data_IF_492279683120
#
_entry.id   IF_492279683120
#
_cell.length_a   1.000
_cell.length_b   1.000
_cell.length_c   1.000
_cell.angle_alpha   90.00
_cell.angle_beta   90.00
_cell.angle_gamma   90.00
#
_symmetry.space_group_name_H-M   'P 1'
#
loop_
_entity.id
_entity.type
_entity.pdbx_description
1 polymer ?
#
# COMPACT_ATOMS: atom_id res chain seq x y z
N UNK A 1 25.02 -1.71 -4.74
CA UNK A 1 24.79 -1.91 -3.50
C UNK A 1 23.07 -2.68 -3.11
N UNK A 2 22.37 -1.47 -3.66
CA UNK A 2 20.88 -1.30 -3.39
C UNK A 2 20.36 -2.62 -3.50
N UNK A 3 20.21 -3.37 -4.91
CA UNK A 3 19.70 -4.35 -6.35
C UNK A 3 19.98 -5.36 -5.16
N UNK A 4 21.38 -6.01 -4.68
CA UNK A 4 21.18 -7.30 -3.50
C UNK A 4 20.75 -7.04 -2.28
N UNK A 5 20.41 -6.07 -1.67
CA UNK A 5 19.70 -5.53 -0.27
C UNK A 5 18.69 -5.94 -0.96
N UNK A 6 18.02 -5.50 -1.60
CA UNK A 6 16.04 -5.82 -1.77
C UNK A 6 16.12 -7.34 -2.32
N UNK A 7 16.97 -7.86 -3.22
CA UNK A 7 16.97 -9.69 -3.87
C UNK A 7 16.85 -9.95 -2.08
N UNK A 8 17.95 -10.07 -1.84
CA UNK A 8 18.28 -10.77 -0.58
C UNK A 8 17.07 -10.92 0.63
N UNK A 9 16.46 -9.67 0.84
CA UNK A 9 15.37 -9.43 1.72
C UNK A 9 14.05 -10.33 0.93
N UNK A 10 13.57 -9.97 -0.36
CA UNK A 10 12.25 -10.72 -0.71
C UNK A 10 12.75 -12.57 -0.81
N UNK A 11 14.08 -12.94 -0.76
CA UNK A 11 14.66 -13.81 -0.69
C UNK A 11 14.45 -14.99 0.93
N UNK A 12 14.37 -14.15 1.55
CA UNK A 12 14.18 -14.45 3.17
C UNK A 12 12.77 -14.13 3.66
N UNK A 13 12.47 -13.42 2.94
CA UNK A 13 10.40 -13.35 3.09
C UNK A 13 10.04 -14.19 2.65
N UNK A 14 10.67 -14.73 1.02
CA UNK A 14 10.19 -16.39 0.56
C UNK A 14 9.41 -16.04 -0.80
N UNK A 15 9.76 -14.26 -0.87
CA UNK A 15 9.12 -14.10 -2.60
C UNK A 15 9.86 -14.97 -3.56
N UNK A 16 9.41 -15.12 -4.27
CA UNK A 16 9.88 -16.00 -5.44
C UNK A 16 9.14 -15.73 -6.73
N UNK A 17 9.97 -16.07 -8.00
CA UNK A 17 9.32 -16.00 -9.27
C UNK A 17 8.08 -17.07 -9.73
N UNK A 18 7.03 -16.83 -9.60
CA UNK A 18 6.09 -16.99 -9.72
C UNK A 18 5.34 -16.79 -11.60
N UNK A 19 5.44 -17.72 -12.25
CA UNK A 19 4.84 -17.72 -13.67
C UNK A 19 3.06 -17.87 -13.87
N UNK A 20 2.68 -18.92 -13.25
CA UNK A 20 1.06 -19.45 -13.48
C UNK A 20 0.48 -19.39 -12.09
N UNK A 21 -0.22 -18.84 -11.32
CA UNK A 21 -1.16 -18.69 -10.25
C UNK A 21 -1.55 -19.99 -9.70
N UNK A 22 -2.15 -20.48 -10.49
CA UNK A 22 -3.06 -22.35 -10.16
C UNK A 22 -1.60 -23.52 -10.20
N UNK A 23 -0.76 -23.49 -10.99
CA UNK A 23 0.44 -24.06 -10.79
C UNK A 23 1.41 -23.91 -9.41
N UNK A 24 1.33 -22.57 -9.04
CA UNK A 24 1.99 -22.52 -7.73
C UNK A 24 1.00 -22.63 -6.49
N UNK A 25 -0.17 -22.41 -6.59
CA UNK A 25 -1.35 -22.76 -5.44
C UNK A 25 -0.96 -24.61 -5.29
N UNK A 26 -1.23 -25.08 -6.61
CA UNK A 26 -1.47 -26.75 -6.55
C UNK A 26 -0.24 -27.29 -5.50
N UNK A 27 0.99 -26.40 -6.15
CA UNK A 27 2.22 -26.78 -5.45
C UNK A 27 2.26 -26.18 -3.56
N UNK A 28 2.13 -25.67 -3.27
CA UNK A 28 2.15 -24.92 -1.66
C UNK A 28 0.91 -25.53 -1.13
N UNK A 29 0.04 -25.76 -1.59
CA UNK A 29 -1.47 -26.83 -0.49
C UNK A 29 -1.70 -27.64 -1.02
N UNK A 30 -1.05 -28.36 -2.13
CA UNK A 30 -1.51 -29.84 -2.80
C UNK A 30 -2.69 -29.60 -3.57
N UNK A 31 -3.13 -30.98 -4.16
CA UNK A 31 -4.45 -30.97 -5.34
C UNK A 31 -5.64 -30.37 -4.62
N UNK A 32 -6.04 -31.32 -3.68
CA UNK A 32 -7.70 -30.94 -3.12
C UNK A 32 -7.73 -29.34 -2.54
N UNK A 33 -6.54 -28.99 -1.60
CA UNK A 33 -6.46 -27.75 -1.65
C UNK A 33 -6.52 -26.40 -2.29
N UNK A 34 -5.10 -26.99 -3.37
CA UNK A 34 -5.02 -25.77 -4.14
C UNK A 34 -6.13 -25.79 -5.33
N UNK A 35 -6.84 -26.65 -5.80
CA UNK A 35 -8.06 -26.44 -6.20
C UNK A 35 -9.14 -26.22 -6.10
N UNK A 36 -9.45 -26.21 -4.23
CA UNK A 36 -10.39 -25.12 -3.50
C UNK A 36 -10.21 -23.57 -4.10
N UNK A 37 -8.53 -23.73 -3.68
CA UNK A 37 -8.07 -22.17 -3.73
C UNK A 37 -8.15 -21.26 -5.20
N UNK A 38 -7.75 -22.09 -6.34
CA UNK A 38 -8.31 -21.81 -7.95
C UNK A 38 -9.85 -21.53 -7.73
N UNK A 39 -10.45 -22.39 -7.46
CA UNK A 39 -11.88 -22.10 -7.32
C UNK A 39 -12.42 -20.62 -6.43
N UNK A 40 -12.21 -20.80 -5.83
CA UNK A 40 -12.18 -19.08 -4.95
C UNK A 40 -11.82 -18.07 -5.51
N UNK A 41 -10.47 -18.04 -5.76
CA UNK A 41 -9.95 -16.91 -6.36
C UNK A 41 -10.75 -16.51 -7.76
N UNK A 42 -10.79 -17.54 -8.67
CA UNK A 42 -11.70 -17.20 -9.76
C UNK A 42 -12.96 -16.43 -9.32
N UNK A 43 -14.14 -17.33 -8.13
CA UNK A 43 -15.44 -16.78 -8.08
C UNK A 43 -15.26 -14.97 -7.53
N UNK A 44 -14.02 -14.99 -6.69
CA UNK A 44 -13.77 -13.87 -5.85
C UNK A 44 -13.20 -12.81 -7.20
N UNK A 45 -12.34 -12.86 -8.25
CA UNK A 45 -12.35 -11.94 -9.48
C UNK A 45 -13.21 -11.91 -10.24
N UNK A 46 -14.41 -12.47 -10.73
CA UNK A 46 -15.39 -12.48 -11.60
C UNK A 46 -16.62 -11.77 -10.72
N UNK A 47 -16.36 -12.08 -9.35
CA UNK A 47 -17.47 -10.58 -8.71
C UNK A 47 -16.60 -9.20 -8.15
N UNK A 48 -15.38 -9.32 -8.18
CA UNK A 48 -14.54 -8.56 -8.30
C UNK A 48 -14.61 -7.00 -9.95
N UNK A 49 -14.63 -8.01 -10.90
CA UNK A 49 -14.75 -7.58 -12.25
C UNK A 49 -16.16 -6.69 -12.55
N UNK A 50 -17.06 -7.54 -11.98
CA UNK A 50 -18.64 -6.52 -12.41
C UNK A 50 -18.49 -5.63 -11.70
N UNK A 51 -18.60 -5.15 -13.38
CA UNK A 51 -18.45 -3.44 -13.18
C UNK A 51 -19.69 -3.05 -12.47
N UNK A 52 -19.55 -1.92 -11.45
CA UNK A 52 -20.54 -1.09 -10.80
C UNK A 52 -21.91 -0.86 -12.25
N UNK A 53 -22.80 -1.13 -12.08
CA UNK A 53 -23.96 -0.42 -12.70
C UNK A 53 -24.03 0.75 -12.31
N UNK A 54 -24.35 2.46 -13.08
CA UNK A 54 -24.61 3.55 -12.81
C UNK A 54 -25.61 3.50 -11.91
N UNK A 55 -25.21 4.32 -10.98
CA UNK A 55 -26.65 4.40 -9.74
C UNK A 55 -26.60 3.90 -8.81
N UNK A 56 -26.02 2.93 -8.15
CA UNK A 56 -26.28 2.19 -6.96
C UNK A 56 -25.19 2.75 -6.07
N UNK A 57 -25.31 3.54 -4.60
CA UNK A 57 -24.10 3.48 -3.69
C UNK A 57 -23.75 2.12 -3.13
N UNK A 58 -23.53 1.25 -4.26
CA UNK A 58 -23.19 -0.13 -3.84
C UNK A 58 -21.63 -0.43 -2.82
N UNK A 59 -22.19 -0.63 -1.62
CA UNK A 59 -21.36 -1.10 -0.38
C UNK A 59 -21.18 -2.39 -1.29
N UNK A 60 -21.72 -3.06 -1.77
CA UNK A 60 -21.35 -3.93 -2.31
C UNK A 60 -20.08 -4.73 -3.24
N UNK A 61 -19.63 -3.14 -3.96
CA UNK A 61 -18.53 -3.50 -4.67
C UNK A 61 -17.31 -3.18 -3.55
N UNK A 62 -17.29 -2.74 -2.54
CA UNK A 62 -16.21 -2.58 -1.40
C UNK A 62 -16.40 -3.59 -0.88
N UNK A 63 -17.14 -4.57 -0.46
CA UNK A 63 -17.01 -5.98 0.35
C UNK A 63 -16.52 -6.37 -0.41
N UNK A 64 -17.30 -6.96 -1.91
CA UNK A 64 -15.99 -7.81 -3.10
C UNK A 64 -14.70 -7.55 -2.90
N UNK A 65 -14.07 -6.10 -2.74
CA UNK A 65 -12.64 -6.06 -2.74
C UNK A 65 -12.57 -5.94 -1.51
N UNK A 66 -12.87 -5.80 -0.25
CA UNK A 66 -12.35 -6.62 1.07
C UNK A 66 -12.08 -8.04 1.05
N UNK A 67 -12.75 -8.79 0.62
CA UNK A 67 -13.12 -9.84 1.12
C UNK A 67 -12.09 -10.96 0.28
N UNK A 68 -11.75 -10.33 -1.11
CA UNK A 68 -10.71 -10.37 -2.38
C UNK A 68 -9.05 -10.47 -1.11
N UNK A 69 -9.24 -9.24 -0.63
CA UNK A 69 -7.86 -8.53 -0.13
C UNK A 69 -7.75 -9.65 1.25
N UNK A 70 -8.66 -9.93 1.91
CA UNK A 70 -9.04 -10.86 3.60
C UNK A 70 -8.56 -12.54 2.87
N UNK A 71 -9.06 -12.46 1.43
CA UNK A 71 -9.07 -14.03 1.09
C UNK A 71 -7.58 -14.03 0.69
N UNK A 72 -6.75 -13.19 0.18
CA UNK A 72 -5.05 -13.11 -0.36
C UNK A 72 -4.43 -13.25 0.59
N UNK A 73 -4.84 -12.75 2.23
CA UNK A 73 -4.16 -12.10 2.79
C UNK A 73 -4.73 -13.77 4.54
N UNK A 74 -5.20 -14.64 3.80
CA UNK A 74 -6.42 -15.07 4.98
C UNK A 74 -5.00 -16.22 5.90
N UNK A 75 -3.66 -16.10 5.06
CA UNK A 75 -2.65 -16.86 5.64
C UNK A 75 -1.21 -15.73 5.04
N UNK A 76 0.09 -16.49 6.03
CA UNK A 76 1.02 -15.53 5.34
C UNK A 76 1.68 -16.63 4.18
N UNK A 77 1.30 -17.91 4.15
CA UNK A 77 1.45 -18.48 3.21
C UNK A 77 0.84 -18.54 1.19
N UNK A 78 -0.52 -18.08 1.75
CA UNK A 78 -1.34 -17.18 0.66
C UNK A 78 -1.14 -16.13 0.03
N UNK A 79 -0.88 -15.20 1.76
CA UNK A 79 -0.04 -13.85 0.76
C UNK A 79 1.10 -13.72 0.40
N UNK A 80 1.75 -14.29 0.62
CA UNK A 80 3.28 -14.55 0.34
C UNK A 80 3.56 -14.79 -1.68
N UNK A 81 2.60 -16.10 -1.74
CA UNK A 81 2.41 -16.28 -2.87
C UNK A 81 1.33 -15.54 -3.84
N UNK A 82 0.32 -14.72 -3.20
CA UNK A 82 0.24 -13.81 -4.22
C UNK A 82 1.01 -12.22 -4.18
N UNK A 83 1.28 -12.17 -3.40
CA UNK A 83 2.43 -11.14 -3.76
C UNK A 83 3.72 -11.60 -4.47
N UNK A 84 4.33 -12.77 -4.48
CA UNK A 84 5.51 -13.51 -5.62
C UNK A 84 4.95 -13.28 -7.25
N UNK A 85 3.78 -13.58 -7.24
CA UNK A 85 2.67 -13.59 -8.91
C UNK A 85 2.38 -12.17 -9.09
N UNK A 86 1.50 -11.63 -8.87
CA UNK A 86 1.28 -9.84 -8.79
C UNK A 86 2.13 -8.96 -8.29
N UNK A 87 3.38 -8.92 -7.40
CA UNK A 87 3.99 -7.70 -6.45
C UNK A 87 5.27 -7.87 -7.11
N UNK A 88 6.03 -9.03 -6.80
CA UNK A 88 7.44 -9.61 -7.30
C UNK A 88 8.24 -8.12 -7.42
N UNK A 89 8.03 -7.48 -8.51
CA UNK A 89 8.51 -6.84 -9.03
C UNK A 89 8.20 -5.31 -8.79
N UNK A 90 6.96 -5.29 -8.19
CA UNK A 90 6.88 -3.96 -7.88
C UNK A 90 7.73 -3.95 -6.16
N UNK A 91 7.34 -4.76 -5.62
CA UNK A 91 7.92 -4.20 -4.20
C UNK A 91 9.67 -4.64 -4.14
N UNK A 92 10.24 -4.74 -5.23
CA UNK A 92 11.86 -4.53 -5.90
C UNK A 92 11.64 -2.77 -5.88
N UNK A 93 11.38 -2.70 -6.41
CA UNK A 93 11.52 -1.26 -7.11
C UNK A 93 10.76 -0.72 -5.76
N UNK A 94 9.57 -0.74 -5.03
CA UNK A 94 9.25 0.34 -3.78
C UNK A 94 10.53 0.21 -2.93
N UNK A 95 11.18 -1.50 -2.38
CA UNK A 95 12.35 -1.01 -1.71
C UNK A 95 13.78 -0.47 -1.82
N UNK A 96 13.95 -0.36 -3.61
CA UNK A 96 14.59 0.19 -4.00
C UNK A 96 14.53 1.75 -4.05
N UNK A 97 13.36 2.31 -4.17
CA UNK A 97 13.35 4.21 -3.83
C UNK A 97 12.90 4.45 -2.11
N UNK A 98 12.70 3.04 -1.40
CA UNK A 98 12.91 3.26 0.35
C UNK A 98 14.28 3.52 0.55
N UNK A 99 14.94 2.86 0.13
CA UNK A 99 16.66 2.87 0.02
C UNK A 99 16.88 4.61 -0.34
N UNK A 100 16.71 4.79 -1.66
CA UNK A 100 16.67 5.82 -2.10
C UNK A 100 16.31 6.88 -1.07
N UNK A 101 15.18 7.24 -0.41
CA UNK A 101 15.04 7.92 0.52
C UNK A 101 15.16 7.73 1.96
N UNK A 102 16.44 6.74 2.59
CA UNK A 102 16.00 6.15 4.00
C UNK A 102 16.79 7.32 4.59
N UNK A 103 17.58 8.53 4.46
CA UNK A 103 17.86 9.23 5.28
C UNK A 103 16.34 10.37 5.30
N UNK A 104 14.98 9.87 5.26
CA UNK A 104 13.61 10.77 5.55
C UNK A 104 13.02 9.81 6.48
N UNK A 105 13.50 8.66 7.02
CA UNK A 105 12.92 7.62 7.93
C UNK A 105 13.68 7.16 9.25
N UNK A 106 13.25 8.17 9.85
CA UNK A 106 13.76 8.10 11.65
C UNK A 106 12.61 8.34 12.77
N UNK A 107 13.25 8.02 13.90
CA UNK A 107 11.73 7.86 15.06
C UNK A 107 11.15 7.10 15.01
N UNK A 108 9.99 8.13 15.03
CA UNK A 108 8.44 6.66 15.04
C UNK A 108 7.80 6.63 13.60
N UNK A 109 7.80 5.91 12.58
CA UNK A 109 7.47 5.72 11.74
C UNK A 109 6.20 4.96 11.28
N UNK A 110 5.02 5.38 10.64
CA UNK A 110 4.04 4.44 10.77
C UNK A 110 3.88 4.25 9.47
N UNK A 111 3.25 2.91 8.89
CA UNK A 111 3.39 2.70 7.71
C UNK A 111 1.67 2.51 7.50
N UNK A 112 0.88 3.37 6.89
CA UNK A 112 -0.30 3.64 6.84
C UNK A 112 -0.79 2.74 5.41
N UNK A 113 -1.49 1.46 5.87
CA UNK A 113 -2.27 0.57 4.56
C UNK A 113 -0.78 -0.59 4.35
N UNK A 114 -0.46 -1.10 5.52
CA UNK A 114 0.75 -1.66 5.68
C UNK A 114 0.93 -3.30 4.70
N UNK A 115 -0.78 -3.81 4.53
CA UNK A 115 -0.69 -4.77 3.77
C UNK A 115 -0.17 -6.02 4.67
N UNK A 116 0.08 -6.80 3.82
CA UNK A 116 0.68 -8.05 4.64
C UNK A 116 2.52 -8.17 5.40
N UNK A 117 2.79 -6.80 5.53
CA UNK A 117 3.91 -6.03 5.99
C UNK A 117 5.36 -6.28 5.13
N UNK A 118 5.30 -6.42 4.06
CA UNK A 118 6.56 -6.90 3.74
C UNK A 118 7.46 -5.90 3.70
N UNK A 119 6.92 -4.38 3.31
CA UNK A 119 7.58 -3.09 3.26
C UNK A 119 7.88 -2.40 4.78
N UNK A 120 6.74 -2.55 5.75
CA UNK A 120 7.36 -2.36 6.66
C UNK A 120 8.45 -3.16 7.25
N UNK A 121 7.93 -4.44 7.18
CA UNK A 121 9.44 -5.20 7.73
C UNK A 121 10.72 -4.66 7.33
N UNK A 122 10.69 -4.24 5.65
CA UNK A 122 11.97 -4.17 5.55
C UNK A 122 12.41 -2.45 5.88
N UNK A 123 11.54 -1.79 5.98
CA UNK A 123 11.85 -0.40 6.59
C UNK A 123 12.01 -0.70 8.28
N UNK A 124 11.72 -1.82 9.10
CA UNK A 124 12.05 -1.79 10.34
C UNK A 124 13.06 -2.52 10.25
N UNK A 125 14.11 -3.13 9.39
CA UNK A 125 15.36 -3.66 9.17
C UNK A 125 16.32 -2.79 8.70
N UNK A 126 16.19 -1.59 7.81
CA UNK A 126 17.04 -0.84 7.65
C UNK A 126 17.07 0.05 8.56
N UNK A 127 16.01 0.72 9.94
CA UNK A 127 16.09 1.47 10.29
C UNK A 127 15.72 0.93 11.66
N UNK A 128 17.17 0.25 12.25
CA UNK A 128 17.35 -0.38 13.58
C UNK A 128 16.90 0.15 14.50
N UNK A 129 17.35 1.49 14.96
CA UNK A 129 17.09 2.49 15.87
C UNK A 129 15.78 2.82 16.26
N UNK A 130 15.10 2.47 14.70
CA UNK A 130 13.45 3.82 14.58
C UNK A 130 12.43 2.37 15.59
N UNK A 131 10.71 2.86 15.68
CA UNK A 131 10.01 2.22 16.11
C UNK A 131 9.14 2.48 14.93
N UNK A 132 8.82 1.24 14.33
CA UNK A 132 7.75 1.10 13.31
C UNK A 132 6.56 0.44 13.27
N UNK A 133 5.14 1.51 13.58
CA UNK A 133 4.05 0.74 13.18
C UNK A 133 3.21 0.32 12.03
N UNK A 134 2.90 -0.50 11.76
CA UNK A 134 2.25 -1.06 10.38
C UNK A 134 0.57 -0.67 10.63
N UNK A 135 -0.28 -0.01 9.70
CA UNK A 135 -1.23 0.03 10.10
C UNK A 135 -2.03 -0.80 8.84
N UNK A 136 -3.23 -1.48 9.07
CA UNK A 136 -4.44 -1.67 7.94
C UNK A 136 -5.60 -1.91 8.63
N UNK A 137 -6.56 -2.00 7.65
CA UNK A 137 -7.90 -2.41 7.65
C UNK A 137 -8.06 -3.51 8.00
N UNK A 138 -7.29 -4.33 7.26
CA UNK A 138 -7.65 -5.92 7.02
C UNK A 138 -7.18 -6.37 8.24
N UNK A 139 -7.94 -7.31 8.59
CA UNK A 139 -7.33 -8.09 10.05
C UNK A 139 -6.65 -9.23 9.38
N UNK A 140 -6.82 -9.98 8.60
CA UNK A 140 -5.98 -10.74 7.98
C UNK A 140 -5.00 -10.54 7.39
N UNK A 141 -4.55 -9.43 6.72
CA UNK A 141 -3.31 -8.49 6.51
C UNK A 141 -2.18 -8.20 7.43
N UNK A 142 -3.13 -7.91 8.45
CA UNK A 142 -2.44 -7.72 10.37
C UNK A 142 -2.33 -9.10 10.74
N UNK A 143 -2.75 -10.37 10.70
CA UNK A 143 -2.39 -11.09 11.25
C UNK A 143 -1.10 -11.60 10.15
N UNK A 144 -1.02 -12.03 9.12
CA UNK A 144 0.09 -12.22 7.81
C UNK A 144 1.41 -11.75 8.33
N UNK A 145 0.87 -10.50 8.30
CA UNK A 145 1.77 -9.06 8.73
C UNK A 145 2.70 -9.31 9.95
N UNK A 146 2.23 -9.71 11.08
CA UNK A 146 2.65 -9.89 12.30
C UNK A 146 3.62 -11.24 12.13
N UNK A 147 2.92 -12.52 12.03
CA UNK A 147 3.75 -13.90 11.31
C UNK A 147 4.65 -13.22 10.75
N UNK A 148 4.91 -12.82 9.21
CA UNK A 148 6.22 -12.35 8.95
C UNK A 148 6.71 -11.83 9.65
N UNK A 149 6.86 -11.07 10.63
CA UNK A 149 7.95 -10.15 11.74
C UNK A 149 8.67 -11.08 12.55
N UNK A 150 7.55 -12.02 12.60
CA UNK A 150 8.01 -13.34 13.99
C UNK A 150 9.05 -14.19 13.08
N UNK A 151 8.84 -14.30 12.23
CA UNK A 151 9.78 -15.17 11.03
C UNK A 151 11.15 -14.30 10.83
N UNK A 152 10.77 -13.28 10.59
CA UNK A 152 11.72 -12.21 10.49
C UNK A 152 12.71 -12.11 11.68
N UNK A 153 12.29 -12.02 12.84
CA UNK A 153 12.60 -11.50 13.92
C UNK A 153 12.95 -10.01 13.93
N UNK A 154 11.94 -9.46 13.75
CA UNK A 154 12.41 -8.16 13.61
C UNK A 154 11.03 -7.18 14.62
N UNK A 155 11.59 -7.07 15.82
CA UNK A 155 11.42 -6.67 17.51
C UNK A 155 10.93 -5.28 16.91
N UNK A 156 11.56 -4.47 16.36
CA UNK A 156 11.21 -2.48 16.31
C UNK A 156 9.83 -2.65 15.45
N UNK A 157 8.95 -3.63 15.05
CA UNK A 157 8.02 -3.53 14.89
C UNK A 157 6.27 -3.65 15.38
N UNK A 158 5.35 -3.26 14.91
CA UNK A 158 4.32 -3.14 15.64
C UNK A 158 3.26 -3.55 14.36
N UNK A 159 1.92 -4.14 14.27
CA UNK A 159 0.74 -3.78 13.31
C UNK A 159 -0.17 -4.00 14.32
N UNK A 160 -1.02 -2.78 13.53
CA UNK A 160 -2.52 -2.47 14.05
C UNK A 160 -3.25 -2.78 13.12
N UNK A 161 -4.72 -3.19 13.78
CA UNK A 161 -6.10 -3.42 12.73
C UNK A 161 -7.05 -2.64 13.63
N UNK A 162 -7.12 -0.85 12.96
CA UNK A 162 -8.49 -0.06 13.96
C UNK A 162 -9.80 -0.88 14.82
N UNK A 163 -9.90 -1.63 13.56
CA UNK A 163 -10.97 -2.48 13.29
C UNK A 163 -11.70 -3.36 14.28
N UNK A 164 -10.02 -4.22 14.83
CA UNK A 164 -10.37 -5.08 15.79
C UNK A 164 -10.71 -4.55 17.62
N UNK A 165 -11.78 -5.59 17.83
CA UNK A 165 -12.10 -5.30 19.08
C UNK A 165 -11.14 -5.41 20.24
N UNK A 166 -11.09 -4.29 21.03
CA UNK A 166 -10.15 -4.42 21.98
C UNK A 166 -8.68 -4.25 21.88
N UNK A 167 -8.53 -3.74 20.43
CA UNK A 167 -7.52 -2.89 20.55
C UNK A 167 -7.32 -1.07 20.56
N UNK A 168 -6.66 -0.80 21.14
CA UNK A 168 -6.31 0.81 21.19
C UNK A 168 -6.57 1.77 19.92
N UNK A 169 -7.84 2.82 20.06
CA UNK A 169 -8.06 3.10 19.22
C UNK A 169 -6.99 4.06 18.66
N UNK A 170 -6.48 4.34 17.49
CA UNK A 170 -5.35 4.90 17.22
C UNK A 170 -5.81 7.01 17.28
N UNK A 171 -4.97 6.81 18.40
CA UNK A 171 -5.77 8.32 18.51
C UNK A 171 -5.36 9.31 17.92
N UNK A 172 -5.77 10.66 17.68
CA UNK A 172 -5.82 11.44 16.85
C UNK A 172 -4.23 12.27 16.99
N UNK A 173 -3.84 12.27 18.28
CA UNK A 173 -2.67 12.53 18.43
C UNK A 173 -1.29 12.15 18.38
N UNK A 174 -1.43 11.30 17.81
CA UNK A 174 -0.21 10.22 18.17
C UNK A 174 0.64 10.75 16.52
N UNK A 175 1.02 12.03 16.55
CA UNK A 175 1.86 12.23 15.44
C UNK A 175 3.30 11.30 15.35
N UNK A 176 3.99 11.20 13.92
CA UNK A 176 5.11 10.37 13.60
C UNK A 176 5.93 11.59 12.76
N UNK A 177 7.44 11.30 12.97
CA UNK A 177 8.69 11.34 12.73
C UNK A 177 8.01 11.55 10.70
N UNK A 178 7.85 10.11 10.36
CA UNK A 178 7.65 9.81 9.30
C UNK A 178 6.60 8.89 8.89
N UNK A 179 5.51 9.46 8.01
CA UNK A 179 4.35 8.79 7.40
C UNK A 179 5.03 8.41 6.49
N UNK A 180 4.67 6.18 5.86
CA UNK A 180 4.71 5.80 5.03
C UNK A 180 3.52 5.78 4.48
N UNK A 181 3.35 6.00 3.26
CA UNK A 181 2.02 5.36 2.40
C UNK A 181 2.33 5.02 0.49
N UNK A 182 2.01 3.97 1.22
CA UNK A 182 2.00 3.03 -0.68
C UNK A 182 1.01 2.22 -0.98
N UNK A 183 0.24 3.27 -2.41
CA UNK A 183 -0.95 2.88 -2.59
C UNK A 183 -2.25 3.15 -1.99
N UNK A 184 -2.06 3.52 -1.24
CA UNK A 184 -3.04 4.24 -0.23
C UNK A 184 -3.72 5.30 -0.36
N UNK A 185 -3.11 6.28 -1.21
CA UNK A 185 -3.91 7.48 -1.89
C UNK A 185 -5.06 7.14 -3.02
N UNK A 186 -4.09 6.85 -4.07
CA UNK A 186 -5.11 6.47 -4.79
C UNK A 186 -5.95 4.88 -4.98
N UNK A 187 -5.79 4.27 -3.84
CA UNK A 187 -6.83 3.16 -3.76
C UNK A 187 -8.09 4.21 -2.86
N UNK A 188 -7.97 5.00 -1.86
CA UNK A 188 -8.64 5.68 -1.50
C UNK A 188 -9.14 6.74 -2.25
N UNK A 189 -9.02 7.20 -2.95
CA UNK A 189 -9.41 7.86 -4.41
C UNK A 189 -10.59 7.21 -5.36
N UNK A 190 -10.41 6.29 -5.34
CA UNK A 190 -11.63 5.47 -6.25
C UNK A 190 -12.76 4.85 -5.19
N UNK A 191 -12.52 5.47 -4.20
CA UNK A 191 -13.88 4.34 -3.07
C UNK A 191 -14.75 5.63 -2.71
N UNK A 192 -14.71 6.67 -3.54
CA UNK A 192 -15.37 7.89 -3.63
C UNK A 192 -16.18 8.01 -4.97
N UNK A 193 -17.43 7.58 -4.85
CA UNK A 193 -18.24 7.08 -5.96
C UNK A 193 -17.80 7.43 -7.22
N UNK A 194 -17.59 7.55 -7.88
CA UNK A 194 -17.64 8.15 -9.59
C UNK A 194 -18.99 8.38 -9.97
N UNK A 195 -19.92 8.91 -8.88
CA UNK A 195 -20.94 8.64 -8.99
C UNK A 195 -21.54 10.03 -9.98
N UNK A 196 -20.73 10.42 -11.03
CA UNK A 196 -21.22 11.40 -11.98
C UNK A 196 -20.71 10.82 -13.26
N UNK A 197 -21.34 10.77 -14.12
CA UNK A 197 -20.88 10.65 -15.34
C UNK A 197 -19.99 9.31 -16.42
N UNK A 198 -20.40 9.03 -17.09
CA UNK A 198 -19.32 9.35 -18.34
C UNK A 198 -18.78 9.91 -19.19
N UNK A 199 -17.60 10.68 -18.38
CA UNK A 199 -16.71 11.46 -18.48
C UNK A 199 -15.90 10.58 -19.87
N UNK A 200 -15.96 10.84 -21.24
CA UNK A 200 -15.35 10.27 -22.23
C UNK A 200 -13.71 10.58 -22.14
N UNK A 201 -13.67 12.22 -21.55
CA UNK A 201 -12.18 12.55 -20.77
C UNK A 201 -11.47 12.39 -19.60
N UNK A 202 -9.97 12.32 -19.49
CA UNK A 202 -9.38 12.20 -18.40
C UNK A 202 -9.99 12.65 -17.38
N UNK A 203 -10.04 13.25 -16.04
CA UNK A 203 -9.88 14.29 -14.94
C UNK A 203 -8.79 15.45 -14.88
N UNK A 204 -8.92 16.66 -15.19
CA UNK A 204 -8.13 17.48 -14.66
C UNK A 204 -7.57 17.35 -13.77
N UNK A 205 -6.16 18.20 -13.43
CA UNK A 205 -5.83 17.87 -12.30
C UNK A 205 -6.35 18.36 -10.85
N UNK A 206 -7.42 19.18 -11.22
CA UNK A 206 -8.14 20.01 -10.36
C UNK A 206 -8.50 19.13 -9.55
N UNK A 207 -9.49 18.28 -10.39
CA UNK A 207 -10.57 17.51 -10.26
C UNK A 207 -9.97 15.83 -9.22
N UNK A 208 -8.53 15.78 -10.23
CA UNK A 208 -7.67 14.80 -9.53
C UNK A 208 -7.76 15.14 -8.17
N UNK A 209 -7.09 16.00 -7.92
CA UNK A 209 -6.31 17.19 -6.18
C UNK A 209 -7.56 16.73 -5.16
N UNK A 210 -8.66 17.15 -5.93
CA UNK A 210 -10.09 17.44 -5.13
C UNK A 210 -10.62 16.04 -4.53
N UNK A 211 -10.35 14.96 -5.44
CA UNK A 211 -10.20 13.55 -5.00
C UNK A 211 -9.65 13.01 -3.85
N UNK A 212 -8.30 13.45 -4.60
CA UNK A 212 -7.37 13.02 -2.99
C UNK A 212 -7.59 13.98 -1.66
N UNK A 213 -8.17 15.16 -1.45
CA UNK A 213 -8.17 16.10 -0.35
C UNK A 213 -8.17 15.57 0.69
N UNK A 214 -9.20 15.01 0.82
CA UNK A 214 -9.87 14.04 1.92
C UNK A 214 -9.16 13.20 2.51
N UNK A 215 -8.66 12.26 1.89
CA UNK A 215 -7.27 11.13 2.39
C UNK A 215 -6.28 11.82 2.95
N UNK A 216 -5.50 12.90 1.95
CA UNK A 216 -4.55 13.59 2.48
C UNK A 216 -3.82 14.67 3.32
N UNK A 217 -5.52 14.60 4.20
CA UNK A 217 -5.56 15.79 4.96
C UNK A 217 -5.55 14.39 6.15
N UNK A 218 -5.98 13.69 6.11
CA UNK A 218 -5.74 12.84 7.26
C UNK A 218 -4.35 11.89 7.16
N UNK A 219 -3.58 11.67 6.23
CA UNK A 219 -2.03 11.88 6.15
C UNK A 219 -1.35 13.13 6.58
N UNK A 220 -1.82 14.05 6.59
CA UNK A 220 -0.98 15.03 6.98
C UNK A 220 -1.41 15.02 8.29
N UNK A 221 -2.52 15.01 8.76
CA UNK A 221 -2.45 15.04 10.17
C UNK A 221 -1.62 14.12 11.26
N UNK A 222 -1.35 13.20 10.09
CA UNK A 222 -0.13 12.00 11.30
C UNK A 222 1.18 12.25 11.45
N UNK A 223 1.40 13.66 10.32
CA UNK A 223 2.99 13.72 10.09
C UNK A 223 3.35 14.68 11.29
N UNK A 224 4.44 14.64 11.89
CA UNK A 224 4.43 16.14 12.90
C UNK A 224 4.97 16.99 12.32
N UNK A 225 5.25 18.18 12.63
CA UNK A 225 5.59 19.67 12.61
C UNK A 225 7.15 19.47 11.84
N UNK A 226 7.72 19.60 10.69
CA UNK A 226 9.38 19.27 10.26
C UNK A 226 8.98 17.55 9.71
N UNK A 227 7.98 16.96 10.15
CA UNK A 227 8.13 15.46 9.71
C UNK A 227 8.08 15.35 8.41
N UNK A 228 8.18 14.28 7.88
CA UNK A 228 7.81 13.75 6.43
C UNK A 228 6.87 12.39 6.33
N UNK A 229 6.02 12.82 4.57
CA UNK A 229 5.67 12.07 4.28
C UNK A 229 6.14 11.39 3.12
N UNK A 230 6.32 10.02 2.61
CA UNK A 230 7.24 9.09 1.72
C UNK A 230 6.08 8.56 1.23
N UNK A 231 5.82 8.51 0.04
CA UNK A 231 4.30 8.33 -1.13
C UNK A 231 4.86 7.32 -1.80
N UNK A 232 4.39 5.99 -2.41
CA UNK A 232 4.28 5.41 -3.73
C UNK A 232 3.26 5.26 -3.98
N UNK A 233 2.70 5.97 -5.28
CA UNK A 233 1.40 6.00 -6.01
C UNK A 233 1.52 6.01 -7.59
N UNK A 234 0.78 4.84 -7.54
CA UNK A 234 0.21 4.95 -9.35
C UNK A 234 -0.38 6.19 -9.91
N UNK A 235 0.61 6.90 -10.42
CA UNK A 235 -0.01 7.63 -11.44
C UNK A 235 0.87 7.51 -12.62
N UNK A 236 -0.18 6.87 -13.62
CA UNK A 236 -0.32 6.76 -15.10
C UNK A 236 -0.59 8.04 -15.71
N UNK A 237 -0.89 8.75 -15.53
CA UNK A 237 -1.32 10.45 -15.90
C UNK A 237 -0.87 11.24 -15.41
N UNK A 238 -0.15 12.12 -16.49
CA UNK A 238 0.63 13.71 -15.90
C UNK A 238 -0.63 14.63 -14.80
N UNK A 239 -1.49 14.52 -15.26
CA UNK A 239 -2.82 15.44 -14.08
C UNK A 239 -2.91 14.18 -12.80
N UNK A 240 -2.87 12.93 -13.03
CA UNK A 240 -2.95 12.22 -11.72
C UNK A 240 -1.87 12.48 -10.71
N UNK A 241 -0.83 12.71 -11.07
CA UNK A 241 0.63 13.17 -10.32
C UNK A 241 0.26 14.28 -9.85
N UNK A 242 0.00 15.55 -10.95
CA UNK A 242 -0.19 16.87 -10.48
C UNK A 242 -0.87 17.14 -9.11
N UNK A 243 -2.38 16.42 -9.52
CA UNK A 243 -3.46 16.69 -8.36
C UNK A 243 -2.87 15.65 -7.53
N UNK A 244 -2.22 14.97 -7.55
CA UNK A 244 -2.03 14.29 -5.83
C UNK A 244 -0.84 15.89 -5.73
N UNK A 245 -0.05 16.01 -5.85
CA UNK A 245 1.03 16.79 -5.32
C UNK A 245 0.36 18.05 -5.19
N UNK A 246 -0.73 18.71 -5.67
CA UNK A 246 -1.67 19.81 -5.10
C UNK A 246 -2.64 19.37 -4.45
N UNK A 247 -2.34 18.20 -4.49
CA UNK A 247 -3.98 17.99 -3.11
C UNK A 247 -2.70 17.64 -1.54
N UNK A 248 -1.37 17.51 -1.66
CA UNK A 248 -0.78 17.61 -0.56
C UNK A 248 -0.31 18.66 0.17
N UNK A 249 0.75 19.68 -1.28
CA UNK A 249 0.40 21.27 -1.09
C UNK A 249 -0.37 22.19 -0.26
N UNK A 250 -1.88 21.66 -0.73
CA UNK A 250 -2.91 22.07 0.13
C UNK A 250 -3.30 21.99 1.21
N UNK A 251 -2.49 20.48 1.99
CA UNK A 251 -2.77 19.98 3.43
C UNK A 251 -1.69 20.13 4.30
N UNK A 252 -0.49 21.18 3.16
CA UNK A 252 0.69 21.74 4.24
C UNK A 252 1.45 20.80 4.24
N UNK A 253 1.77 19.84 2.97
CA UNK A 253 3.01 18.65 2.72
C UNK A 253 3.30 19.75 1.30
N UNK A 254 5.20 19.47 1.37
CA UNK A 254 5.41 20.46 0.68
C UNK A 254 6.52 19.48 -0.17
N UNK A 255 6.86 19.03 -1.63
CA UNK A 255 7.39 18.21 -1.91
C UNK A 255 8.70 18.56 -1.97
N UNK A 256 9.66 17.51 -1.41
CA UNK A 256 11.30 18.20 -1.24
C UNK A 256 11.90 17.58 -2.34
N UNK A 257 12.73 18.51 -3.09
CA UNK A 257 13.26 18.81 -4.31
C UNK A 257 13.89 17.78 -4.90
N UNK A 258 14.01 17.27 -5.87
CA UNK A 258 14.72 16.26 -5.98
C UNK A 258 14.11 14.68 -5.61
N UNK A 259 13.22 14.30 -5.48
CA UNK A 259 13.00 13.36 -4.97
C UNK A 259 11.29 12.56 -5.52
N UNK A 260 11.46 12.92 -6.51
CA UNK A 260 10.75 12.36 -7.71
C UNK A 260 11.38 10.99 -8.13
N UNK A 261 10.79 9.50 -8.05
CA UNK A 261 11.64 8.50 -8.98
C UNK A 261 10.38 7.82 -9.54
N UNK A 262 10.25 7.74 -11.04
CA UNK A 262 9.56 6.88 -11.67
C UNK A 262 9.97 5.58 -11.96
N UNK A 263 8.96 4.76 -12.07
CA UNK A 263 9.09 3.36 -11.95
C UNK A 263 7.83 2.45 -12.87
N UNK A 264 8.08 1.71 -13.04
CA UNK A 264 6.49 0.87 -14.26
C UNK A 264 6.88 -0.67 -13.99
N UNK A 265 6.13 -1.18 -13.51
CA UNK A 265 6.28 -2.93 -13.31
C UNK A 265 4.64 -3.41 -13.88
N UNK A 266 4.60 -4.96 -14.68
CA UNK A 266 3.41 -5.07 -14.31
C UNK A 266 2.60 -5.36 -13.36
N UNK A 267 1.30 -5.19 -13.36
CA UNK A 267 0.19 -5.06 -12.82
C UNK A 267 -1.05 -5.92 -13.49
N UNK A 268 -1.47 -7.34 -13.21
CA UNK A 268 -1.81 -8.16 -13.93
C UNK A 268 -1.47 -8.06 -15.65
N UNK A 269 -2.10 -8.04 -16.44
CA UNK A 269 -1.63 -7.70 -18.02
C UNK A 269 -1.16 -6.25 -18.69
N UNK A 270 -1.23 -5.42 -18.07
CA UNK A 270 -1.08 -4.27 -18.13
C UNK A 270 0.32 -3.69 -17.60
N UNK A 271 0.79 -2.63 -18.09
CA UNK A 271 1.97 -1.65 -17.53
C UNK A 271 1.42 -1.03 -16.45
N UNK A 272 1.80 -0.95 -14.91
CA UNK A 272 1.42 0.42 -14.23
C UNK A 272 2.25 1.09 -14.13
N UNK A 273 2.25 2.42 -13.91
CA UNK A 273 3.29 3.71 -13.73
C UNK A 273 3.15 4.32 -12.30
N UNK A 274 4.10 3.97 -11.28
CA UNK A 274 3.67 4.50 -9.76
C UNK A 274 5.15 5.75 -10.39
N UNK A 275 5.13 6.36 -9.22
CA UNK A 275 5.77 7.90 -8.73
C UNK A 275 6.07 7.40 -7.10
N UNK A 276 7.39 7.50 -6.61
CA UNK A 276 7.95 7.87 -5.24
C UNK A 276 8.70 8.94 -4.57
N UNK A 277 7.82 9.88 -4.19
CA UNK A 277 8.02 10.93 -3.75
C UNK A 277 8.08 11.72 -2.23
N UNK A 278 8.55 12.51 -1.77
CA UNK A 278 8.71 12.80 -0.22
C UNK A 278 8.31 14.26 -0.25
N UNK A 279 7.71 14.86 0.64
CA UNK A 279 7.10 15.32 0.92
C UNK A 279 7.21 16.10 2.50
N UNK A 280 7.67 17.31 2.67
CA UNK A 280 8.09 17.90 4.75
C UNK A 280 6.76 18.48 4.61
N UNK A 281 6.38 18.31 6.06
CA UNK A 281 4.82 18.97 6.91
C UNK A 281 5.53 20.26 6.98
N UNK A 282 4.82 21.24 6.52
CA UNK A 282 5.13 22.61 7.05
C UNK A 282 5.04 22.78 8.19
N UNK A 283 6.33 23.84 9.01
CA UNK A 283 5.73 24.32 10.55
C UNK A 283 4.39 24.66 10.90
N UNK A 284 3.89 24.41 11.51
CA UNK A 284 2.57 24.64 12.02
C UNK A 284 2.34 26.45 12.55
N UNK A 285 2.91 27.35 12.21
CA UNK A 285 2.95 28.74 11.71
C UNK A 285 1.90 28.89 11.05
N UNK A 286 0.98 29.36 11.99
CA UNK A 286 -0.22 30.30 11.05
C UNK A 286 0.72 31.80 10.02
#
# INVERSE_FOLDING_TARGET
>A
MSDLRTKEYLAQVGIRRVHELDTALLEAFGQEEGEKHIKKLTELYDRSEERLVYGSKDTAYLRRQEELVDYLNQSLQMSLLAASFYDRVFFRRAMEALLRYEQFFAGNILDMGCGNGILTCFLARIHPDASVTGLDLSQAAVSAARELAGRLRTDNVRFVCPQASGQKKYEKNDYHDTVFSCRTVHENAKWKPLIEEKKEAPLSMEEQAKRYEGYVKKLSALVKPQGYLVSIERCEEDDACAGLVRALAGAGLCQVKGTCMQFSCKNGDEMAAFQAMVFQKADGRP
#
